data_IF_741706737796
#
_entry.id   IF_741706737796
#
_cell.length_a   1.000
_cell.length_b   1.000
_cell.length_c   1.000
_cell.angle_alpha   90.00
_cell.angle_beta   90.00
_cell.angle_gamma   90.00
#
_symmetry.space_group_name_H-M   'P 1'
#
loop_
_entity.id
_entity.type
_entity.pdbx_description
1 polymer ?
#
# COMPACT_ATOMS: atom_id res chain seq x y z
N UNK A 1 -10.34 -19.13 -7.08
CA UNK A 1 -9.36 -18.56 -8.11
C UNK A 1 -8.19 -18.07 -6.89
N UNK A 2 -7.20 -18.62 -7.81
CA UNK A 2 -5.82 -18.55 -6.66
C UNK A 2 -5.52 -16.82 -6.37
N UNK A 3 -5.34 -16.32 -4.96
CA UNK A 3 -4.94 -15.09 -4.76
C UNK A 3 -3.92 -14.45 -5.53
N UNK A 4 -3.95 -13.27 -6.58
CA UNK A 4 -2.92 -12.81 -6.71
C UNK A 4 -1.85 -12.50 -6.42
N UNK A 5 -0.82 -12.20 -5.79
CA UNK A 5 0.17 -11.75 -4.97
C UNK A 5 -0.18 -9.98 -4.70
N UNK A 6 -0.63 -9.31 -5.56
CA UNK A 6 -1.00 -7.93 -5.68
C UNK A 6 -2.33 -7.68 -4.28
N UNK A 7 -2.86 -9.03 -4.79
CA UNK A 7 -4.59 -9.01 -3.68
C UNK A 7 -4.12 -9.16 -2.69
N UNK A 8 -3.36 -10.10 -2.16
CA UNK A 8 -2.58 -10.37 -0.74
C UNK A 8 -1.88 -9.27 -0.17
N UNK A 9 -1.27 -8.47 -0.84
CA UNK A 9 -0.49 -7.54 -0.25
C UNK A 9 -1.54 -6.16 0.20
N UNK A 10 -2.24 -5.88 -0.76
CA UNK A 10 -3.26 -5.27 -0.66
C UNK A 10 -4.24 -5.87 0.54
N UNK A 11 -4.45 -6.71 1.14
CA UNK A 11 -5.45 -6.98 2.11
C UNK A 11 -4.47 -6.72 3.26
N UNK A 12 -3.26 -7.24 3.11
CA UNK A 12 -2.48 -7.14 4.27
C UNK A 12 -1.84 -5.36 4.66
N UNK A 13 -2.36 -4.47 3.17
CA UNK A 13 -1.96 -3.02 3.35
C UNK A 13 -3.27 -2.90 4.53
N UNK A 14 -3.97 -3.53 3.85
CA UNK A 14 -5.56 -2.43 4.10
C UNK A 14 -5.51 -2.85 5.98
N UNK A 15 -5.07 -4.27 6.51
CA UNK A 15 -5.34 -4.84 7.87
C UNK A 15 -4.24 -4.22 8.60
N UNK A 16 -2.88 -3.13 8.03
CA UNK A 16 -1.88 -3.40 8.97
C UNK A 16 -2.70 -1.48 8.84
N UNK A 17 -3.46 -0.88 7.83
CA UNK A 17 -3.66 0.56 7.64
C UNK A 17 -4.41 0.40 9.10
N UNK A 18 -6.11 -0.18 9.00
CA UNK A 18 -7.19 -0.61 10.22
C UNK A 18 -6.27 -0.51 11.68
N UNK A 19 -5.10 -1.27 11.34
CA UNK A 19 -4.46 -1.19 12.81
C UNK A 19 -3.85 0.09 13.25
N UNK A 20 -3.19 0.66 12.06
CA UNK A 20 -2.45 1.97 12.21
C UNK A 20 -3.08 2.85 12.91
N UNK A 21 -4.55 3.11 11.79
CA UNK A 21 -5.52 4.46 12.41
C UNK A 21 -5.44 5.11 14.24
N UNK A 22 -5.76 4.71 15.12
CA UNK A 22 -5.95 4.74 15.94
C UNK A 22 -4.76 4.89 16.50
N UNK A 23 -3.32 4.79 16.06
CA UNK A 23 -1.98 5.40 16.56
C UNK A 23 -1.53 6.40 16.49
N UNK A 24 -2.31 7.03 14.86
CA UNK A 24 -1.91 7.80 14.01
C UNK A 24 -2.39 9.16 14.87
N UNK A 25 -1.82 10.12 14.17
CA UNK A 25 -2.68 11.80 15.26
C UNK A 25 -3.86 11.97 14.33
N UNK A 26 -4.47 12.00 15.39
CA UNK A 26 -6.21 12.79 15.35
C UNK A 26 -6.23 13.94 14.18
N UNK A 27 -5.87 14.64 13.98
CA UNK A 27 -6.12 15.75 12.80
C UNK A 27 -5.48 15.49 11.57
N UNK A 28 -5.18 13.73 11.06
CA UNK A 28 -5.20 13.14 10.01
C UNK A 28 -6.05 11.91 9.84
N UNK A 29 -7.21 11.38 10.48
CA UNK A 29 -7.62 10.60 10.50
C UNK A 29 -8.49 10.29 9.24
N UNK A 30 -9.24 11.11 9.29
CA UNK A 30 -10.02 11.92 7.77
C UNK A 30 -9.02 11.44 6.80
N UNK A 31 -8.02 11.83 6.42
CA UNK A 31 -6.89 11.56 5.67
C UNK A 31 -6.58 10.10 5.23
N UNK A 32 -6.39 9.79 6.60
CA UNK A 32 -6.30 7.45 6.72
C UNK A 32 -7.27 6.99 6.36
N UNK A 33 -8.50 7.17 6.84
CA UNK A 33 -9.75 6.66 6.18
C UNK A 33 -9.93 6.64 4.70
N UNK A 34 -9.96 7.64 4.28
CA UNK A 34 -9.95 8.01 2.86
C UNK A 34 -8.61 6.99 1.98
N UNK A 35 -7.76 7.18 2.59
CA UNK A 35 -6.59 6.32 2.01
C UNK A 35 -6.68 4.74 2.19
N UNK A 36 -7.37 4.26 3.36
CA UNK A 36 -7.98 2.93 3.56
C UNK A 36 -8.90 2.61 2.35
N UNK A 37 -9.84 3.40 2.33
CA UNK A 37 -11.18 3.19 1.60
C UNK A 37 -10.57 2.87 -0.12
N UNK A 38 -9.54 4.06 -0.44
CA UNK A 38 -8.90 3.70 -1.78
C UNK A 38 -8.23 2.41 -2.12
N UNK A 39 -7.31 1.42 -0.83
CA UNK A 39 -6.46 0.35 -0.93
C UNK A 39 -8.15 -0.79 -0.87
N UNK A 40 -8.90 -0.85 -0.06
CA UNK A 40 -10.08 -1.51 -0.07
C UNK A 40 -10.91 -1.52 -1.49
N UNK A 41 -10.91 -0.62 -1.97
CA UNK A 41 -11.42 -0.36 -2.99
C UNK A 41 -10.76 -1.05 -4.62
N UNK A 42 -9.41 -0.71 -3.91
CA UNK A 42 -8.37 -1.30 -4.97
C UNK A 42 -8.21 -2.59 -5.13
N UNK A 43 -8.54 -3.42 -4.27
CA UNK A 43 -8.59 -4.50 -3.34
C UNK A 43 -9.55 -5.51 -4.27
N UNK A 44 -10.62 -4.74 -4.11
CA UNK A 44 -12.35 -5.73 -4.75
C UNK A 44 -11.82 -5.63 -6.08
N UNK A 45 -11.35 -4.10 -6.77
CA UNK A 45 -11.29 -4.48 -7.96
C UNK A 45 -10.07 -5.30 -8.45
N UNK A 46 -8.77 -5.46 -7.98
CA UNK A 46 -8.08 -6.20 -8.67
C UNK A 46 -8.36 -7.90 -8.16
N UNK A 47 -9.38 -8.12 -7.09
CA UNK A 47 -10.05 -9.50 -7.48
C UNK A 47 -11.42 -9.68 -7.99
N UNK A 48 -11.15 -8.70 -8.74
CA UNK A 48 -12.34 -8.73 -9.66
C UNK A 48 -12.31 -8.67 -11.04
N UNK A 49 -10.79 -8.73 -11.01
CA UNK A 49 -9.57 -8.88 -12.57
C UNK A 49 -9.55 -7.70 -13.52
N UNK A 50 -10.11 -6.54 -12.78
CA UNK A 50 -9.29 -5.59 -13.51
C UNK A 50 -8.51 -5.11 -13.60
N UNK A 51 -7.69 -5.52 -14.53
CA UNK A 51 -6.16 -4.77 -14.67
C UNK A 51 -5.78 -3.54 -14.88
N UNK A 52 -6.72 -2.86 -15.25
CA UNK A 52 -6.39 -1.09 -14.61
C UNK A 52 -6.38 -1.04 -13.29
N UNK A 53 -6.71 -1.73 -12.56
CA UNK A 53 -6.61 -1.18 -11.23
C UNK A 53 -5.10 -1.63 -10.40
N UNK A 54 -4.79 -1.84 -11.05
CA UNK A 54 -2.88 -2.81 -11.02
C UNK A 54 -2.03 -1.33 -11.22
N UNK A 55 -2.71 -0.50 -12.38
CA UNK A 55 -1.82 0.75 -12.95
C UNK A 55 -2.15 1.78 -11.93
N UNK A 56 -3.56 1.47 -11.13
CA UNK A 56 -3.79 2.99 -9.69
C UNK A 56 -2.72 2.61 -8.39
N UNK A 57 -2.26 1.38 -7.99
CA UNK A 57 -1.65 1.12 -6.87
C UNK A 57 -0.37 1.91 -7.29
N UNK A 58 0.42 1.69 -8.17
CA UNK A 58 1.34 2.63 -8.61
C UNK A 58 1.43 4.11 -8.10
N UNK A 59 1.24 4.92 -8.29
CA UNK A 59 0.78 6.23 -7.80
C UNK A 59 0.13 6.43 -6.49
N UNK A 60 -0.58 5.20 -6.05
CA UNK A 60 -1.28 5.12 -4.64
C UNK A 60 0.24 4.98 -3.82
N UNK A 61 0.79 3.81 -4.02
CA UNK A 61 2.40 3.78 -2.94
C UNK A 61 2.85 4.72 -3.09
N UNK A 62 3.36 5.50 -4.35
CA UNK A 62 4.14 6.48 -4.48
C UNK A 62 3.45 7.98 -3.51
N UNK A 63 2.22 8.30 -3.49
CA UNK A 63 1.86 8.88 -2.75
C UNK A 63 2.04 8.71 -0.94
N UNK A 64 1.66 7.41 -0.82
CA UNK A 64 1.88 6.78 1.12
C UNK A 64 3.28 6.81 0.99
N UNK A 65 4.63 6.74 -0.05
CA UNK A 65 6.00 6.39 0.41
C UNK A 65 6.26 8.26 0.71
N UNK A 66 6.02 8.82 -0.34
CA UNK A 66 6.12 10.35 -0.06
C UNK A 66 5.63 11.11 1.20
N UNK A 67 4.18 10.78 1.48
CA UNK A 67 3.14 11.34 2.55
C UNK A 67 3.96 10.54 3.61
N UNK A 68 4.71 9.26 3.77
CA UNK A 68 5.12 8.97 4.95
C UNK A 68 6.48 9.62 4.90
N UNK A 69 7.08 9.97 4.20
CA UNK A 69 8.37 10.85 4.09
C UNK A 69 8.61 12.52 4.37
N UNK A 70 7.62 12.86 4.14
CA UNK A 70 7.13 14.18 4.30
C UNK A 70 6.83 14.08 5.99
N UNK A 71 5.68 13.49 6.53
CA UNK A 71 5.41 13.22 7.79
C UNK A 71 6.06 13.40 9.02
N UNK A 72 6.48 14.50 9.57
CA UNK A 72 7.40 14.70 10.71
C UNK A 72 7.41 13.13 11.89
N UNK A 73 6.83 12.64 11.81
CA UNK A 73 7.12 10.96 12.95
C UNK A 73 8.88 10.57 12.37
N UNK A 74 9.39 10.54 10.90
CA UNK A 74 10.85 10.16 10.56
C UNK A 74 11.34 10.96 11.48
N UNK A 75 11.55 12.42 11.84
CA UNK A 75 12.18 13.22 12.35
C UNK A 75 12.30 13.11 14.11
N UNK A 76 10.92 12.62 14.17
CA UNK A 76 10.91 12.47 15.99
C UNK A 76 10.95 11.19 16.15
N UNK A 77 11.17 9.94 15.19
CA UNK A 77 11.53 8.77 15.53
C UNK A 77 12.65 8.54 15.87
N UNK A 78 13.58 9.19 15.12
CA UNK A 78 14.59 9.66 15.00
C UNK A 78 15.40 9.83 16.45
N UNK A 79 14.90 10.62 16.98
CA UNK A 79 14.81 11.42 18.35
C UNK A 79 14.24 10.67 19.11
N UNK A 80 13.64 10.62 19.48
CA UNK A 80 12.47 10.06 20.63
C UNK A 80 12.11 8.50 20.48
N UNK A 81 13.35 7.47 21.38
CA UNK A 81 12.41 6.31 21.09
C UNK A 81 11.12 5.82 21.97
N UNK A 82 10.47 6.98 22.27
CA UNK A 82 8.91 6.84 23.19
C UNK A 82 8.04 5.90 22.11
N UNK A 83 7.83 5.68 21.20
CA UNK A 83 6.54 4.82 20.57
C UNK A 83 7.00 3.91 19.45
N UNK A 84 7.80 2.75 19.60
CA UNK A 84 8.22 1.74 18.72
C UNK A 84 7.28 1.26 18.01
N UNK A 85 6.30 0.96 18.55
CA UNK A 85 5.01 0.57 17.74
C UNK A 85 4.63 0.82 16.05
N UNK A 86 4.63 2.51 16.62
CA UNK A 86 4.32 3.67 15.73
C UNK A 86 5.37 3.29 14.35
N UNK A 87 6.42 3.37 14.66
CA UNK A 87 7.56 3.26 13.59
C UNK A 87 7.73 2.18 12.96
N UNK A 88 7.51 1.02 13.48
CA UNK A 88 7.49 -0.75 13.32
C UNK A 88 6.40 -0.75 12.22
N UNK A 89 5.24 -0.01 12.45
CA UNK A 89 3.50 0.22 11.63
C UNK A 89 3.85 1.07 10.38
N UNK A 90 4.81 2.17 10.72
CA UNK A 90 4.77 3.29 9.53
C UNK A 90 5.99 2.75 8.46
N UNK A 91 7.23 1.86 8.94
CA UNK A 91 7.90 1.19 8.01
C UNK A 91 7.66 0.00 7.41
N UNK A 92 6.94 -0.89 8.18
CA UNK A 92 6.15 -2.10 7.41
C UNK A 92 4.50 -2.08 6.55
N UNK A 93 4.17 -0.73 7.25
CA UNK A 93 3.08 -0.52 6.03
C UNK A 93 3.01 0.62 5.24
N UNK A 94 4.41 1.39 5.70
CA UNK A 94 4.35 2.65 4.09
C UNK A 94 5.91 2.21 3.50
N UNK A 95 6.33 1.23 3.91
CA UNK A 95 7.40 1.06 2.71
C UNK A 95 7.44 -0.31 2.67
N UNK A 96 7.58 -1.18 3.63
CA UNK A 96 7.58 -2.72 3.24
C UNK A 96 6.50 -3.22 1.98
N UNK A 97 5.70 -2.59 2.80
CA UNK A 97 3.95 -3.13 2.08
C UNK A 97 4.06 -2.63 0.47
N UNK A 98 4.36 -1.26 0.76
CA UNK A 98 4.36 -0.41 -0.58
C UNK A 98 5.61 -1.21 -1.59
N UNK A 99 6.01 -1.17 -1.37
CA UNK A 99 7.25 -1.75 -2.36
C UNK A 99 7.02 -2.89 -2.62
N UNK A 100 6.64 -3.83 -1.74
CA UNK A 100 6.00 -5.12 -1.91
C UNK A 100 4.57 -5.24 -2.96
N UNK A 101 3.99 -4.24 -3.13
CA UNK A 101 2.56 -3.22 -4.01
C UNK A 101 2.67 -3.08 -5.45
N UNK A 102 4.33 -2.60 -5.55
CA UNK A 102 4.54 -1.87 -6.74
C UNK A 102 5.29 -2.73 -7.33
N UNK A 103 6.73 -3.98 -6.20
CA UNK A 103 6.96 -5.13 -6.99
C UNK A 103 5.96 -6.02 -7.67
N UNK A 104 4.56 -6.76 -6.47
CA UNK A 104 3.73 -7.56 -7.33
C UNK A 104 2.89 -7.19 -8.11
N UNK A 105 2.68 -5.34 -8.22
CA UNK A 105 2.43 -5.20 -10.13
C UNK A 105 2.43 -5.00 -11.07
N UNK A 106 3.78 -4.42 -11.22
CA UNK A 106 4.99 -5.09 -12.18
C UNK A 106 5.26 -6.12 -12.50
N UNK A 107 5.38 -7.25 -11.96
CA UNK A 107 5.24 -8.40 -12.48
C UNK A 107 4.60 -8.66 -12.90
N UNK A 108 3.09 -8.74 -12.31
CA UNK A 108 2.05 -9.36 -12.93
C UNK A 108 1.87 -8.64 -14.82
N UNK A 109 1.99 -7.31 -14.61
CA UNK A 109 1.99 -6.68 -15.74
C UNK A 109 3.02 -6.92 -17.02
N UNK A 110 4.28 -7.00 -16.48
CA UNK A 110 5.47 -7.89 -16.74
C UNK A 110 5.07 -9.08 -17.94
N UNK A 111 4.08 -10.06 -17.11
CA UNK A 111 3.25 -11.29 -17.43
C UNK A 111 2.94 -11.38 -18.52
N UNK A 112 1.73 -10.45 -18.03
CA UNK A 112 -0.02 -9.61 -19.15
C UNK A 112 1.14 -9.57 -20.48
N UNK A 113 1.93 -8.52 -20.34
CA UNK A 113 2.96 -8.44 -21.75
C UNK A 113 3.49 -9.23 -21.90
N UNK A 114 4.15 -10.28 -21.70
CA UNK A 114 4.91 -11.33 -22.09
C UNK A 114 3.69 -12.05 -22.86
N UNK A 115 2.59 -12.32 -22.18
CA UNK A 115 1.78 -13.34 -23.20
C UNK A 115 0.88 -12.61 -24.32
N UNK A 116 0.44 -11.53 -24.09
CA UNK A 116 -0.01 -10.90 -25.48
C UNK A 116 1.13 -10.63 -26.57
N UNK A 117 2.69 -10.62 -26.42
CA UNK A 117 3.63 -10.79 -27.05
C UNK A 117 3.86 -12.14 -27.64
N UNK A 118 3.45 -13.10 -27.34
CA UNK A 118 3.87 -14.21 -27.40
C UNK A 118 2.32 -15.17 -28.25
N UNK A 119 1.16 -15.12 -28.45
CA UNK A 119 0.44 -14.39 -29.27
C UNK A 119 0.30 -13.74 -30.44
N UNK A 120 1.00 -13.38 -30.92
CA UNK A 120 1.42 -12.08 -32.41
C UNK A 120 2.55 -13.01 -32.87
#
# INVERSE_FOLDING_TARGET
MPFSPAAIVLVAISAVGAIAIPFGDPQFIDRAIALELAFIALTVLVYKGFQKALYACIPLAAIVMIGNSLAPPHVEIMTTFSKPLNAVVLITGGYILQAALVGTTIYKLARARRIVQKTN
#
